data_IF_842372963237
#
_entry.id   IF_842372963237
#
_cell.length_a   1.000
_cell.length_b   1.000
_cell.length_c   1.000
_cell.angle_alpha   90.00
_cell.angle_beta   90.00
_cell.angle_gamma   90.00
#
_symmetry.space_group_name_H-M   'P 1'
#
loop_
_entity.id
_entity.type
_entity.pdbx_description
1 polymer ?
#
# COMPACT_ATOMS: atom_id res chain seq x y z
N UNK A 1 68.98 -35.71 61.10
CA UNK A 1 69.13 -34.62 62.41
C UNK A 1 68.74 -33.37 62.59
N UNK A 2 67.94 -32.94 63.35
CA UNK A 2 67.06 -31.54 63.14
C UNK A 2 66.17 -31.03 62.08
N UNK A 3 64.61 -30.30 62.08
CA UNK A 3 64.38 -30.19 63.29
C UNK A 3 65.34 -29.08 64.25
N UNK A 4 64.26 -28.42 64.70
CA UNK A 4 62.99 -27.07 64.26
C UNK A 4 62.66 -25.93 64.66
N UNK A 5 61.76 -25.05 64.66
CA UNK A 5 61.69 -23.57 65.00
C UNK A 5 62.09 -22.08 64.28
N UNK A 6 61.19 -21.15 64.49
CA UNK A 6 60.59 -20.58 65.10
C UNK A 6 59.21 -19.85 64.54
N UNK A 7 58.10 -20.05 64.67
CA UNK A 7 57.24 -19.02 65.58
C UNK A 7 56.61 -18.15 64.41
N UNK A 8 55.61 -17.45 64.66
CA UNK A 8 53.80 -17.86 65.08
C UNK A 8 52.77 -17.39 64.35
N UNK A 9 51.89 -17.73 64.27
CA UNK A 9 50.12 -17.89 63.90
C UNK A 9 48.97 -17.66 65.37
N UNK A 10 48.69 -16.69 65.25
CA UNK A 10 46.89 -16.68 64.74
C UNK A 10 46.34 -15.11 64.08
N UNK A 11 44.99 -14.62 63.64
CA UNK A 11 44.11 -15.69 63.48
C UNK A 11 42.77 -14.65 62.49
N UNK A 12 42.16 -14.91 61.99
CA UNK A 12 40.71 -14.80 61.59
C UNK A 12 40.29 -13.38 60.34
N UNK A 13 39.57 -13.60 59.47
CA UNK A 13 38.06 -14.72 59.66
C UNK A 13 37.50 -14.43 58.64
N UNK A 14 36.75 -15.53 57.56
CA UNK A 14 35.92 -15.55 56.73
C UNK A 14 34.71 -14.72 55.95
N UNK A 15 34.27 -14.52 55.15
CA UNK A 15 33.08 -15.17 54.65
C UNK A 15 33.31 -15.62 53.10
N UNK A 16 32.71 -16.73 52.23
CA UNK A 16 32.74 -17.62 50.99
C UNK A 16 31.59 -16.46 50.25
N UNK A 17 31.47 -16.08 49.03
CA UNK A 17 30.11 -16.65 48.45
C UNK A 17 31.35 -16.74 46.63
N UNK A 18 30.30 -18.37 46.20
CA UNK A 18 30.39 -18.81 45.02
C UNK A 18 30.15 -18.18 43.82
N UNK A 19 31.02 -17.97 43.00
CA UNK A 19 31.24 -17.26 41.60
C UNK A 19 30.61 -18.53 40.87
N UNK A 20 29.51 -18.74 40.53
CA UNK A 20 28.87 -19.66 39.08
C UNK A 20 28.71 -18.71 37.90
N UNK A 21 29.58 -19.35 36.86
CA UNK A 21 29.60 -18.76 35.30
C UNK A 21 28.42 -19.48 35.15
N UNK A 22 27.84 -18.30 34.19
CA UNK A 22 27.19 -18.49 33.29
C UNK A 22 27.17 -17.97 31.67
N UNK A 23 27.71 -18.69 31.01
CA UNK A 23 27.84 -17.63 29.94
C UNK A 23 26.61 -16.98 29.19
N UNK A 24 26.23 -16.07 29.14
CA UNK A 24 25.14 -15.87 28.27
C UNK A 24 25.26 -15.51 26.99
N UNK A 25 24.87 -16.58 26.03
CA UNK A 25 24.51 -16.06 24.37
C UNK A 25 23.46 -15.39 24.75
N UNK A 26 23.58 -14.04 24.17
CA UNK A 26 22.73 -13.09 23.75
C UNK A 26 22.51 -13.69 22.40
N UNK A 27 21.41 -13.88 22.16
CA UNK A 27 20.81 -14.03 20.47
C UNK A 27 20.37 -12.80 20.21
N UNK A 28 20.91 -12.21 19.35
CA UNK A 28 19.64 -10.92 18.57
C UNK A 28 18.33 -10.99 19.04
N UNK A 29 17.67 -9.93 19.74
CA UNK A 29 16.28 -9.93 19.83
C UNK A 29 15.60 -9.76 18.47
N UNK A 30 14.50 -10.75 18.18
CA UNK A 30 13.42 -10.25 16.75
C UNK A 30 12.92 -9.42 17.32
N UNK A 31 14.06 -8.09 17.49
CA UNK A 31 12.52 -6.50 17.31
C UNK A 31 11.52 -6.81 16.38
N UNK A 32 10.51 -6.88 16.66
CA UNK A 32 9.22 -6.83 15.53
C UNK A 32 8.77 -5.67 15.37
N UNK A 33 9.61 -5.33 14.07
CA UNK A 33 9.24 -4.32 13.46
C UNK A 33 8.29 -4.30 12.73
N UNK A 34 7.28 -4.35 13.03
CA UNK A 34 6.22 -4.22 11.95
C UNK A 34 6.36 -3.25 11.07
N UNK A 35 7.28 -3.08 10.39
CA UNK A 35 7.36 -2.64 8.73
C UNK A 35 5.31 -1.61 8.58
N UNK A 36 5.19 -0.56 8.76
CA UNK A 36 4.03 -0.20 8.16
C UNK A 36 3.75 -0.01 6.85
N UNK A 37 4.32 -1.12 6.27
CA UNK A 37 4.14 -1.52 4.48
C UNK A 37 2.54 -1.09 4.04
N UNK A 38 2.37 0.31 3.34
CA UNK A 38 1.17 0.38 2.88
C UNK A 38 0.96 -0.06 1.23
N UNK A 39 2.40 0.09 0.43
CA UNK A 39 2.37 -0.85 -0.65
C UNK A 39 2.93 -2.36 -0.54
N UNK A 40 1.64 -3.23 -1.21
CA UNK A 40 2.03 -5.12 -1.37
C UNK A 40 1.67 -5.39 -0.81
N UNK A 41 0.46 -4.61 0.49
CA UNK A 41 -0.39 -5.44 1.59
C UNK A 41 -1.74 -5.72 0.78
N UNK A 42 -2.59 -6.28 1.29
CA UNK A 42 -4.12 -6.84 1.07
C UNK A 42 -4.79 -5.23 1.25
N UNK A 43 -5.19 -5.38 0.75
CA UNK A 43 -6.52 -3.85 0.80
C UNK A 43 -7.28 -4.07 2.20
N UNK A 44 -7.94 -4.56 2.94
CA UNK A 44 -8.70 -4.83 3.88
C UNK A 44 -7.72 -4.69 4.63
N UNK A 45 -5.88 -4.92 5.17
CA UNK A 45 -5.02 -4.96 6.32
C UNK A 45 -4.76 -3.07 6.09
N UNK A 46 -5.06 -2.17 5.35
CA UNK A 46 -5.12 -0.96 5.14
C UNK A 46 -6.44 0.01 5.84
N UNK A 47 -7.43 -0.67 6.33
CA UNK A 47 -9.09 -0.27 6.64
C UNK A 47 -8.77 0.37 7.89
N UNK A 48 -7.65 0.23 8.84
CA UNK A 48 -7.39 0.45 10.02
C UNK A 48 -6.75 2.50 9.46
N UNK A 49 -6.44 2.25 8.91
CA UNK A 49 -5.74 3.89 8.16
C UNK A 49 -6.35 4.61 7.23
N UNK A 50 -7.80 3.45 6.82
CA UNK A 50 -8.60 4.60 5.65
C UNK A 50 -9.20 5.25 6.72
N UNK A 51 -9.98 5.90 5.41
CA UNK A 51 -10.80 7.14 5.63
C UNK A 51 -12.29 6.98 6.01
N UNK A 52 -13.59 7.55 6.00
CA UNK A 52 -14.74 7.52 6.70
C UNK A 52 -15.66 6.47 5.93
N UNK A 53 -14.99 6.51 4.06
CA UNK A 53 -15.17 5.53 3.21
C UNK A 53 -15.20 4.59 2.72
N UNK A 54 -14.63 4.69 3.87
CA UNK A 54 -13.27 2.91 3.99
C UNK A 54 -12.39 2.51 2.68
N UNK A 55 -12.01 4.09 2.35
CA UNK A 55 -10.63 3.89 1.09
C UNK A 55 -9.37 3.74 2.03
N UNK A 56 -8.36 3.45 1.98
CA UNK A 56 -7.11 3.98 2.00
C UNK A 56 -6.46 5.07 1.89
N UNK A 57 -6.24 5.83 3.15
CA UNK A 57 -5.77 7.44 3.28
C UNK A 57 -4.76 7.60 2.26
N UNK A 58 -3.34 6.73 2.07
CA UNK A 58 -2.64 7.36 0.65
C UNK A 58 -3.65 7.32 -0.38
N UNK A 59 -4.63 6.71 -0.70
CA UNK A 59 -5.05 6.98 -1.80
C UNK A 59 -5.93 7.86 -2.27
N UNK A 60 -6.43 8.23 -0.76
CA UNK A 60 -7.42 9.68 -0.88
C UNK A 60 -6.31 10.93 -1.05
N UNK A 61 -5.11 10.67 -0.26
CA UNK A 61 -4.47 11.78 -0.53
C UNK A 61 -4.03 12.20 -1.69
N UNK A 62 -3.42 10.97 -2.68
CA UNK A 62 -2.81 11.07 -4.00
C UNK A 62 -4.21 11.26 -4.74
N UNK A 63 -5.62 11.14 -4.50
CA UNK A 63 -6.88 11.65 -5.46
C UNK A 63 -7.01 12.90 -5.24
N UNK A 64 -7.24 13.56 -4.06
CA UNK A 64 -6.98 14.68 -3.91
C UNK A 64 -6.27 15.77 -4.37
N UNK A 65 -5.23 15.86 -3.90
CA UNK A 65 -4.06 16.29 -5.17
C UNK A 65 -3.98 16.29 -6.51
N UNK A 66 -4.31 15.22 -7.14
CA UNK A 66 -4.84 15.29 -8.36
C UNK A 66 -5.64 15.37 -9.12
N UNK A 67 -7.47 15.92 -7.99
CA UNK A 67 -8.43 16.78 -8.38
C UNK A 67 -7.79 18.28 -8.14
N UNK A 68 -6.65 18.74 -7.41
CA UNK A 68 -6.57 20.31 -7.19
C UNK A 68 -5.54 20.46 -7.99
N UNK A 69 -4.52 19.55 -8.67
CA UNK A 69 -3.23 19.98 -10.00
C UNK A 69 -3.53 19.45 -10.75
N UNK A 70 -3.86 18.27 -10.99
CA UNK A 70 -4.30 17.11 -12.10
C UNK A 70 -4.98 17.54 -13.68
N UNK A 71 -6.60 17.86 -13.11
CA UNK A 71 -7.77 17.52 -13.85
C UNK A 71 -7.42 18.88 -15.28
N UNK A 72 -6.68 18.72 -15.67
CA UNK A 72 -6.43 19.84 -16.83
C UNK A 72 -4.59 19.75 -17.39
N UNK A 73 -3.97 18.86 -16.69
CA UNK A 73 -2.90 18.50 -17.15
C UNK A 73 -2.57 17.44 -18.08
N UNK A 74 -2.10 18.00 -19.54
CA UNK A 74 -2.18 17.55 -20.78
C UNK A 74 -1.48 15.63 -20.41
N UNK A 75 -2.51 14.98 -20.77
CA UNK A 75 -2.04 12.78 -20.57
C UNK A 75 -1.66 12.70 -19.18
N UNK A 76 -2.72 13.50 -18.14
CA UNK A 76 -2.56 12.57 -16.86
C UNK A 76 -2.76 11.50 -17.00
N UNK A 77 -1.80 10.08 -15.97
CA UNK A 77 -2.04 8.80 -15.90
C UNK A 77 -1.53 8.35 -17.58
N UNK A 78 -1.03 8.94 -18.64
CA UNK A 78 -0.70 8.43 -19.97
C UNK A 78 0.73 8.83 -19.91
N UNK A 79 1.57 9.77 -19.08
CA UNK A 79 2.74 10.56 -19.13
C UNK A 79 3.34 9.70 -17.82
N UNK A 80 4.27 9.02 -17.82
CA UNK A 80 4.87 8.46 -17.07
C UNK A 80 5.71 9.74 -16.25
N UNK A 81 5.61 9.37 -14.55
CA UNK A 81 6.49 10.20 -13.83
C UNK A 81 7.92 10.18 -13.51
N UNK A 82 8.49 10.67 -12.88
CA UNK A 82 9.68 10.43 -12.39
C UNK A 82 10.03 9.17 -11.74
N UNK A 83 10.54 8.08 -12.09
CA UNK A 83 10.86 6.74 -11.30
C UNK A 83 11.92 6.87 -9.73
N UNK A 84 12.68 8.01 -9.62
CA UNK A 84 13.32 8.39 -8.53
C UNK A 84 12.28 8.98 -7.49
N UNK A 85 11.22 10.41 -7.74
CA UNK A 85 10.22 10.75 -6.98
C UNK A 85 9.13 9.48 -6.99
N UNK A 86 8.74 8.51 -7.87
CA UNK A 86 7.75 7.48 -7.24
C UNK A 86 8.28 6.68 -6.53
N UNK A 87 9.40 6.38 -6.11
CA UNK A 87 10.23 5.41 -5.43
C UNK A 87 9.89 6.16 -4.05
N UNK A 88 10.54 7.48 -3.89
CA UNK A 88 10.85 8.21 -2.89
C UNK A 88 9.69 8.97 -1.94
N UNK A 89 8.53 8.72 -2.69
CA UNK A 89 7.07 8.73 -2.64
C UNK A 89 6.51 7.42 -1.65
N UNK A 90 7.18 6.53 -2.24
CA UNK A 90 6.52 5.44 -1.91
C UNK A 90 7.24 4.85 -0.42
N UNK A 91 8.06 5.16 -0.73
CA UNK A 91 9.39 4.82 0.20
C UNK A 91 8.50 5.28 1.87
N UNK A 92 8.66 6.70 1.72
CA UNK A 92 7.78 7.34 2.67
C UNK A 92 6.48 6.78 3.22
N UNK A 93 5.67 6.05 2.34
CA UNK A 93 4.26 5.89 3.01
C UNK A 93 4.80 4.49 3.44
N UNK A 94 5.40 3.88 2.81
CA UNK A 94 6.05 2.42 3.46
C UNK A 94 6.61 2.14 4.80
N UNK A 95 6.87 3.76 5.58
CA UNK A 95 7.82 3.80 6.73
C UNK A 95 6.32 4.41 7.64
N UNK A 96 5.27 4.66 7.08
CA UNK A 96 4.21 6.19 7.88
C UNK A 96 4.95 7.28 8.13
N UNK A 97 5.27 7.67 7.29
CA UNK A 97 5.76 9.25 7.43
C UNK A 97 4.87 9.93 6.47
N UNK A 98 5.13 11.30 6.84
CA UNK A 98 3.73 12.31 6.18
C UNK A 98 4.22 12.72 5.29
N UNK A 99 3.85 12.65 4.21
CA UNK A 99 3.66 12.80 2.68
C UNK A 99 3.01 14.02 2.43
N UNK A 100 3.98 15.02 2.44
CA UNK A 100 3.50 16.53 1.76
C UNK A 100 3.73 16.11 -0.14
N UNK A 101 2.18 16.31 -0.79
CA UNK A 101 2.61 16.39 -2.40
C UNK A 101 2.50 17.54 -2.41
N UNK A 102 1.79 18.15 -1.80
CA UNK A 102 1.93 20.04 -2.10
C UNK A 102 2.80 20.28 -2.26
N UNK A 103 4.09 20.31 -1.40
CA UNK A 103 5.14 20.81 -1.49
C UNK A 103 6.42 19.93 -2.34
N UNK A 104 5.95 18.66 -2.71
CA UNK A 104 6.91 17.56 -2.50
C UNK A 104 6.72 16.52 -3.97
N UNK A 105 5.42 16.67 -4.57
CA UNK A 105 4.40 15.97 -5.32
C UNK A 105 4.80 16.57 -6.80
N UNK A 106 4.65 16.25 -7.93
CA UNK A 106 4.50 16.00 -9.32
C UNK A 106 3.57 15.50 -9.86
N UNK A 107 2.46 16.35 -11.01
CA UNK A 107 1.51 15.07 -11.15
C UNK A 107 1.35 13.97 -11.67
N UNK A 108 2.57 13.67 -12.37
CA UNK A 108 2.85 12.53 -13.52
C UNK A 108 3.44 11.44 -12.28
N UNK A 109 4.29 12.02 -11.61
CA UNK A 109 5.02 10.88 -10.34
C UNK A 109 3.81 10.46 -9.48
N UNK A 110 2.85 11.15 -9.46
CA UNK A 110 1.45 11.75 -8.17
C UNK A 110 0.83 10.18 -8.70
N UNK A 111 0.29 10.53 -10.46
CA UNK A 111 -0.46 9.74 -10.99
C UNK A 111 0.48 8.42 -11.38
N UNK A 112 1.60 8.52 -11.19
CA UNK A 112 2.48 7.27 -11.20
C UNK A 112 2.64 6.54 -10.13
N UNK A 113 2.30 6.89 -8.83
CA UNK A 113 2.39 6.22 -7.88
C UNK A 113 0.98 5.69 -7.83
N UNK A 114 -0.39 6.11 -7.75
CA UNK A 114 -1.31 5.68 -7.66
C UNK A 114 -1.55 4.10 -8.36
N UNK A 115 -1.10 4.40 -9.73
CA UNK A 115 -1.38 3.34 -10.46
C UNK A 115 -0.30 2.23 -10.41
N UNK A 116 0.29 2.62 -9.52
CA UNK A 116 1.73 1.52 -8.72
C UNK A 116 1.12 0.95 -7.48
N UNK A 117 0.07 1.96 -6.75
CA UNK A 117 -0.26 1.71 -5.50
C UNK A 117 -1.50 -0.18 -6.01
N UNK A 118 -2.11 0.20 -6.92
CA UNK A 118 -3.27 -0.59 -7.46
C UNK A 118 -2.44 -1.76 -8.00
N UNK A 119 -1.16 -1.62 -8.74
CA UNK A 119 -0.71 -2.59 -9.53
C UNK A 119 -0.06 -3.61 -8.49
N UNK A 120 -0.07 -3.18 -7.01
CA UNK A 120 0.96 -3.94 -6.44
C UNK A 120 0.01 -4.38 -5.09
N UNK A 121 -1.22 -4.21 -4.87
CA UNK A 121 -2.17 -4.76 -4.26
C UNK A 121 -2.01 -6.70 -4.62
N UNK A 122 -1.71 -7.20 -3.19
CA UNK A 122 -1.57 -8.84 -3.78
C UNK A 122 -2.69 -8.95 -4.37
N UNK A 123 -3.87 -9.07 -4.72
CA UNK A 123 -5.21 -9.32 -5.22
C UNK A 123 -5.49 -7.98 -6.04
N UNK A 124 -5.58 -7.96 -6.98
CA UNK A 124 -6.27 -7.24 -8.12
C UNK A 124 -7.95 -6.24 -7.67
N UNK A 125 -7.86 -5.18 -8.22
CA UNK A 125 -9.49 -4.62 -7.62
C UNK A 125 -10.41 -5.34 -8.18
N UNK A 126 -10.46 -5.38 -9.70
CA UNK A 126 -11.37 -7.01 -10.05
C UNK A 126 -10.92 -7.83 -10.01
N UNK A 127 -10.65 -8.79 -8.55
CA UNK A 127 -10.31 -10.49 -8.65
C UNK A 127 -10.77 -11.60 -9.50
N UNK A 128 -10.06 -12.44 -9.52
CA UNK A 128 -10.07 -12.98 -11.52
C UNK A 128 -11.30 -14.13 -11.31
N UNK A 129 -11.84 -14.32 -10.21
CA UNK A 129 -13.30 -14.86 -9.93
C UNK A 129 -14.27 -14.23 -10.34
N UNK A 130 -13.96 -12.79 -10.19
CA UNK A 130 -14.97 -11.88 -10.75
C UNK A 130 -14.69 -11.55 -12.42
N UNK A 131 -13.71 -11.35 -12.91
CA UNK A 131 -12.88 -11.58 -14.29
C UNK A 131 -14.03 -12.35 -14.94
N UNK A 132 -14.17 -13.71 -15.24
CA UNK A 132 -14.62 -13.98 -15.75
C UNK A 132 -16.07 -14.18 -15.92
N UNK A 133 -17.25 -13.88 -14.82
CA UNK A 133 -17.86 -13.18 -14.77
C UNK A 133 -18.82 -11.79 -15.61
N UNK A 134 -17.15 -11.10 -15.42
CA UNK A 134 -18.14 -9.59 -16.12
C UNK A 134 -17.47 -10.13 -17.59
N UNK A 135 -16.63 -11.04 -18.38
CA UNK A 135 -15.98 -11.32 -19.51
C UNK A 135 -17.63 -12.02 -20.38
N UNK A 136 -18.08 -13.26 -19.82
CA UNK A 136 -19.17 -13.83 -19.68
C UNK A 136 -20.56 -12.52 -19.84
N UNK A 137 -20.56 -12.02 -18.88
CA UNK A 137 -21.62 -10.97 -18.85
C UNK A 137 -21.60 -9.78 -19.98
N UNK A 138 -20.14 -9.40 -20.69
CA UNK A 138 -20.03 -8.66 -21.72
C UNK A 138 -20.39 -9.28 -22.82
N UNK A 139 -20.19 -10.90 -23.18
CA UNK A 139 -20.17 -11.32 -24.32
C UNK A 139 -21.60 -11.92 -24.81
N UNK A 140 -22.24 -12.30 -23.67
CA UNK A 140 -23.93 -12.31 -24.04
C UNK A 140 -24.69 -11.17 -24.22
N UNK A 141 -24.28 -10.25 -23.61
CA UNK A 141 -25.23 -8.96 -23.48
C UNK A 141 -24.89 -7.76 -24.00
N UNK A 142 -23.74 -8.21 -25.37
CA UNK A 142 -23.85 -6.97 -26.25
C UNK A 142 -24.59 -5.93 -26.67
N UNK A 143 -25.88 -6.46 -26.53
CA UNK A 143 -27.31 -5.86 -27.61
C UNK A 143 -28.60 -5.25 -26.53
N UNK A 144 -27.89 -5.48 -25.49
CA UNK A 144 -28.97 -5.52 -24.25
C UNK A 144 -28.41 -4.84 -22.96
N UNK A 145 -27.93 -3.90 -23.25
CA UNK A 145 -27.46 -2.77 -22.54
C UNK A 145 -27.85 -2.66 -20.92
N UNK A 146 -29.24 -2.74 -20.62
CA UNK A 146 -29.69 -2.30 -19.54
C UNK A 146 -29.63 -3.92 -18.79
N UNK A 147 -29.55 -5.05 -18.99
CA UNK A 147 -29.44 -6.41 -18.70
C UNK A 147 -27.72 -6.88 -18.11
N UNK A 148 -26.97 -6.12 -19.33
CA UNK A 148 -25.31 -6.08 -18.93
C UNK A 148 -25.00 -5.43 -17.97
N UNK A 149 -25.61 -3.88 -17.71
CA UNK A 149 -25.56 -3.10 -16.10
C UNK A 149 -26.13 -3.67 -15.17
N UNK A 150 -27.01 -4.45 -15.54
CA UNK A 150 -27.70 -5.16 -14.09
C UNK A 150 -26.94 -6.03 -13.79
N UNK A 151 -26.35 -7.29 -14.61
CA UNK A 151 -25.49 -8.17 -14.48
C UNK A 151 -24.06 -7.92 -13.88
N UNK A 152 -23.78 -7.03 -14.32
CA UNK A 152 -22.49 -6.49 -14.28
C UNK A 152 -22.69 -5.46 -12.62
N UNK A 153 -23.46 -4.76 -12.49
CA UNK A 153 -23.82 -4.65 -10.76
C UNK A 153 -23.45 -5.63 -10.03
N UNK A 154 -24.75 -7.04 -9.98
CA UNK A 154 -24.76 -7.65 -9.54
C UNK A 154 -23.00 -8.60 -8.97
N UNK A 155 -22.19 -8.88 -9.88
CA UNK A 155 -21.05 -9.05 -9.86
C UNK A 155 -20.04 -8.47 -9.20
N UNK A 156 -20.55 -6.82 -9.26
CA UNK A 156 -19.18 -5.91 -8.49
C UNK A 156 -19.88 -6.03 -7.08
N UNK A 157 -21.06 -6.18 -6.51
CA UNK A 157 -22.00 -6.21 -5.70
C UNK A 157 -21.53 -7.49 -4.70
N UNK A 158 -20.67 -8.77 -5.34
CA UNK A 158 -20.25 -9.84 -4.38
C UNK A 158 -18.70 -9.69 -4.48
N UNK A 159 -18.22 -8.49 -4.50
CA UNK A 159 -16.19 -8.20 -4.31
C UNK A 159 -16.55 -7.81 -2.53
N UNK A 160 -15.42 -8.08 -2.09
CA UNK A 160 -15.05 -7.50 -0.28
C UNK A 160 -15.28 -6.10 -0.67
N UNK A 161 -15.81 -5.59 0.57
CA UNK A 161 -16.20 -4.36 0.73
C UNK A 161 -14.94 -3.33 0.73
N UNK A 162 -13.52 -3.35 1.11
CA UNK A 162 -13.45 -2.65 0.52
C UNK A 162 -12.63 -2.20 -0.74
N UNK A 163 -12.77 -3.63 -1.74
CA UNK A 163 -12.54 -3.69 -3.71
C UNK A 163 -13.91 -2.87 -3.82
N UNK A 164 -15.29 -3.05 -3.22
CA UNK A 164 -16.07 -1.86 -3.76
C UNK A 164 -15.80 -0.10 -3.91
N UNK A 165 -15.57 -0.31 -2.18
CA UNK A 165 -15.40 1.31 -1.80
C UNK A 165 -13.67 1.87 -2.92
N UNK A 166 -13.09 1.26 -2.77
CA UNK A 166 -11.94 1.28 -3.83
C UNK A 166 -12.73 1.55 -5.33
N UNK A 167 -12.92 0.85 -5.48
CA UNK A 167 -13.82 0.60 -6.87
C UNK A 167 -15.17 1.75 -7.05
N UNK A 168 -15.53 1.97 -6.41
CA UNK A 168 -16.47 3.54 -6.31
C UNK A 168 -15.86 4.90 -6.49
N UNK A 169 -14.61 4.93 -5.38
CA UNK A 169 -13.85 5.79 -5.46
C UNK A 169 -13.04 6.15 -6.49
N UNK A 170 -12.48 5.48 -7.42
CA UNK A 170 -11.54 5.56 -8.23
C UNK A 170 -12.32 5.76 -9.55
N UNK A 171 -13.62 4.99 -9.65
CA UNK A 171 -14.64 5.11 -10.64
C UNK A 171 -15.48 6.64 -10.82
N UNK A 172 -15.53 7.14 -9.68
CA UNK A 172 -15.66 9.02 -9.71
C UNK A 172 -14.76 9.64 -9.77
N UNK A 173 -13.60 9.21 -9.30
CA UNK A 173 -12.78 9.89 -9.34
C UNK A 173 -12.05 10.19 -11.35
N UNK A 174 -11.93 9.25 -11.95
CA UNK A 174 -11.29 8.70 -13.49
C UNK A 174 -12.61 9.50 -14.17
N UNK A 175 -13.83 9.48 -13.66
CA UNK A 175 -15.28 10.05 -14.53
C UNK A 175 -14.94 11.66 -14.38
N UNK A 176 -14.38 11.89 -13.36
CA UNK A 176 -14.20 13.48 -13.05
C UNK A 176 -12.93 13.95 -14.19
N UNK A 177 -12.08 12.92 -14.01
CA UNK A 177 -11.09 13.40 -15.10
C UNK A 177 -11.23 13.06 -16.61
N UNK A 178 -12.18 13.15 -16.87
CA UNK A 178 -12.89 12.61 -18.30
C UNK A 178 -13.55 13.23 -18.55
N UNK A 179 -13.98 14.11 -18.04
CA UNK A 179 -14.62 15.36 -17.93
C UNK A 179 -14.26 16.92 -18.27
N UNK A 180 -12.67 16.88 -18.35
CA UNK A 180 -11.45 17.39 -18.48
C UNK A 180 -10.99 16.98 -19.83
N UNK A 181 -11.47 16.23 -20.13
CA UNK A 181 -10.98 15.49 -21.88
C UNK A 181 -10.34 16.52 -22.67
N UNK A 182 -11.53 17.27 -22.89
CA UNK A 182 -11.43 18.60 -23.85
C UNK A 182 -9.92 19.23 -23.48
N UNK A 183 -9.01 19.51 -22.87
CA UNK A 183 -7.89 19.95 -22.33
C UNK A 183 -7.08 19.26 -21.69
N UNK A 184 -7.44 17.69 -20.92
CA UNK A 184 -6.06 16.96 -20.69
C UNK A 184 -6.06 15.70 -21.53
N UNK A 185 -7.00 15.69 -22.90
CA UNK A 185 -7.13 14.61 -23.52
C UNK A 185 -7.14 13.23 -22.89
N UNK A 186 -7.66 12.85 -22.16
CA UNK A 186 -7.51 11.36 -21.64
C UNK A 186 -8.94 11.62 -20.93
N UNK A 187 -10.33 10.79 -22.27
CA UNK A 187 -11.58 10.62 -22.45
C UNK A 187 -11.28 9.45 -21.52
N UNK A 188 -12.35 8.25 -21.28
CA UNK A 188 -12.83 7.54 -20.66
C UNK A 188 -12.14 5.98 -21.40
N UNK A 189 -12.45 5.84 -22.64
CA UNK A 189 -11.39 5.36 -23.38
C UNK A 189 -9.62 5.00 -23.38
N UNK A 190 -9.20 6.31 -23.37
CA UNK A 190 -8.15 6.21 -23.03
C UNK A 190 -7.16 5.88 -21.59
N UNK A 191 -8.39 6.09 -20.37
CA UNK A 191 -8.50 6.03 -18.99
C UNK A 191 -8.27 4.50 -18.59
N UNK A 192 -9.12 3.30 -19.30
CA UNK A 192 -9.65 2.51 -19.21
C UNK A 192 -8.23 1.21 -20.10
N UNK A 193 -8.07 2.17 -21.23
CA UNK A 193 -6.43 1.65 -21.65
C UNK A 193 -4.79 1.88 -20.33
N UNK A 194 -5.57 2.74 -20.04
CA UNK A 194 -4.42 2.67 -19.41
C UNK A 194 -4.31 2.42 -17.52
N UNK A 195 -5.92 2.20 -17.27
CA UNK A 195 -5.87 1.65 -15.98
C UNK A 195 -6.06 -0.11 -15.49
N UNK A 196 -6.54 -0.53 -17.29
CA UNK A 196 -6.53 -1.83 -17.06
C UNK A 196 -5.79 -2.79 -16.90
N UNK A 197 -4.95 -2.69 -17.15
CA UNK A 197 -3.57 -3.46 -16.59
C UNK A 197 -3.03 -2.96 -14.82
N UNK A 198 -3.73 -2.52 -14.42
CA UNK A 198 -3.53 -1.88 -12.72
C UNK A 198 -4.86 -2.62 -11.90
N UNK A 199 -5.89 -2.72 -13.03
CA UNK A 199 -7.22 -3.25 -12.04
C UNK A 199 -7.62 -4.49 -12.36
N UNK A 200 -6.93 -5.12 -13.39
CA UNK A 200 -7.38 -5.93 -13.64
C UNK A 200 -5.59 -6.76 -14.16
N UNK A 201 -5.67 -8.27 -13.35
CA UNK A 201 -3.86 -9.03 -13.08
C UNK A 201 -4.39 -10.08 -14.41
#
# INVERSE_FOLDING_TARGET
>A
FSYHLSVFIPQKSLSSVQVRHTTSKVSPDAQTDRERRTFGVPLEALIQDATQCGVPFLVTQMVEYLEVFGLQHVGIFRISGSVNKVKELKQKYNQGEKVDLVNHGDVDSVASLLKLFLKELPVAVFPDNVCGGLLKTFQEHKVHTTECIKNLRQLLSCLPEAHQNLLQFLSAFLLKIATYSAVNFMTLENLAVVFGPALFK
#
